data_IF_726702421850
#
_entry.id   IF_726702421850
#
_cell.length_a   1.000
_cell.length_b   1.000
_cell.length_c   1.000
_cell.angle_alpha   90.00
_cell.angle_beta   90.00
_cell.angle_gamma   90.00
#
_symmetry.space_group_name_H-M   'P 1'
#
loop_
_entity.id
_entity.type
_entity.pdbx_description
1 polymer ?
#
# COMPACT_ATOMS: atom_id res chain seq x y z
N UNK A 1 -16.41 -27.95 9.54
CA UNK A 1 -16.74 -26.68 9.76
C UNK A 1 -16.19 -26.40 8.84
N UNK A 2 -16.66 -25.37 7.73
CA UNK A 2 -16.01 -24.70 6.60
C UNK A 2 -15.90 -23.44 7.01
N UNK A 3 -14.99 -22.22 7.12
CA UNK A 3 -15.34 -21.44 7.94
C UNK A 3 -15.64 -21.01 5.96
N UNK A 4 -16.67 -19.67 6.48
CA UNK A 4 -17.12 -19.18 5.00
C UNK A 4 -16.40 -17.84 5.08
N UNK A 5 -15.08 -17.82 4.38
CA UNK A 5 -14.37 -16.98 4.23
C UNK A 5 -15.39 -15.98 3.81
N UNK A 6 -15.60 -14.33 4.36
CA UNK A 6 -16.77 -13.23 3.80
C UNK A 6 -15.80 -12.81 2.59
N UNK A 7 -14.22 -13.23 1.97
CA UNK A 7 -13.91 -12.58 0.92
C UNK A 7 -13.65 -13.69 0.02
N UNK A 8 -14.01 -14.00 -0.85
CA UNK A 8 -14.53 -14.19 -2.64
C UNK A 8 -13.46 -14.45 -3.60
N UNK A 9 -12.52 -13.44 -3.04
CA UNK A 9 -10.83 -13.08 -3.49
C UNK A 9 -9.88 -13.48 -2.79
N UNK A 10 -8.90 -13.64 -3.05
CA UNK A 10 -7.19 -14.24 -2.44
C UNK A 10 -6.90 -13.01 -2.54
N UNK A 11 -5.86 -12.98 -1.67
CA UNK A 11 -5.23 -11.31 -1.57
C UNK A 11 -3.60 -12.05 -1.49
N UNK A 12 -3.04 -11.10 -1.99
CA UNK A 12 -1.69 -10.64 -2.08
C UNK A 12 -1.22 -9.17 -1.49
N UNK A 13 -0.95 -8.70 -0.48
CA UNK A 13 -0.64 -7.67 -0.05
C UNK A 13 0.72 -7.35 0.07
N UNK A 14 1.35 -6.27 -1.04
CA UNK A 14 3.02 -5.96 -0.70
C UNK A 14 3.04 -4.40 -0.52
N UNK A 15 3.89 -4.64 -0.15
CA UNK A 15 4.79 -2.85 0.04
C UNK A 15 5.54 -2.55 -0.64
N UNK A 16 5.39 -1.48 -0.88
CA UNK A 16 6.57 -0.96 -1.90
C UNK A 16 8.15 -1.48 -1.60
N UNK A 17 8.83 -1.30 -2.62
CA UNK A 17 10.28 -1.88 -2.36
C UNK A 17 10.97 -0.03 -2.44
N UNK A 18 12.43 0.08 -1.20
CA UNK A 18 12.77 1.38 -0.86
C UNK A 18 12.69 2.53 -1.92
N UNK A 19 12.35 3.48 -0.96
CA UNK A 19 12.04 4.68 -2.03
C UNK A 19 13.37 5.96 -2.03
N UNK A 20 13.41 6.59 -3.03
CA UNK A 20 14.50 7.78 -2.43
C UNK A 20 14.01 8.60 -1.14
N UNK A 21 12.63 8.64 -1.18
CA UNK A 21 12.64 9.49 0.39
C UNK A 21 13.01 8.36 1.71
N UNK A 22 12.83 7.21 1.19
CA UNK A 22 12.95 6.08 2.62
C UNK A 22 14.83 6.25 2.87
N UNK A 23 15.64 6.48 1.58
CA UNK A 23 16.89 6.61 1.58
C UNK A 23 17.26 7.78 2.54
N UNK A 24 16.49 8.73 1.45
CA UNK A 24 16.65 10.55 2.71
C UNK A 24 16.32 10.66 4.20
N UNK A 25 15.53 9.28 4.65
CA UNK A 25 15.12 9.25 6.07
C UNK A 25 13.94 10.23 5.80
N UNK A 26 13.02 10.57 4.95
CA UNK A 26 12.41 11.86 4.52
C UNK A 26 10.71 10.67 4.65
N UNK A 27 9.55 11.34 5.39
CA UNK A 27 7.65 11.54 5.56
C UNK A 27 7.69 11.78 3.95
N UNK A 28 7.07 11.39 3.09
CA UNK A 28 6.60 11.58 1.93
C UNK A 28 4.90 10.71 1.75
N UNK A 29 4.09 11.39 2.59
CA UNK A 29 2.79 10.62 2.73
C UNK A 29 1.62 12.05 2.01
N UNK A 30 1.88 12.75 1.56
CA UNK A 30 0.92 13.84 0.73
C UNK A 30 0.94 13.03 -0.75
N UNK A 31 -0.63 13.11 -1.35
CA UNK A 31 -0.65 12.38 -2.77
C UNK A 31 0.16 13.71 -4.06
N UNK A 32 0.26 14.99 -3.36
CA UNK A 32 1.20 15.78 -4.07
C UNK A 32 2.58 15.75 -4.52
N UNK A 33 3.27 15.22 -3.41
CA UNK A 33 4.33 14.29 -3.40
C UNK A 33 4.28 13.40 -3.94
N UNK A 34 3.86 12.06 -3.10
CA UNK A 34 3.66 11.11 -3.82
C UNK A 34 3.57 10.89 -5.10
N UNK A 35 2.74 11.20 -5.94
CA UNK A 35 3.34 11.55 -7.64
C UNK A 35 4.22 11.64 -8.13
N UNK A 36 5.41 12.35 -7.38
CA UNK A 36 6.42 12.71 -7.80
C UNK A 36 7.59 11.93 -8.42
N UNK A 37 8.41 12.28 -9.26
CA UNK A 37 9.12 11.24 -10.21
C UNK A 37 10.22 11.22 -9.19
N UNK A 38 10.67 12.26 -8.21
CA UNK A 38 11.98 11.94 -7.59
C UNK A 38 11.55 11.27 -5.93
N UNK A 39 10.58 11.38 -5.97
CA UNK A 39 10.28 10.55 -4.95
C UNK A 39 9.90 8.79 -5.00
N UNK A 40 9.80 8.24 -6.54
CA UNK A 40 9.84 6.99 -6.63
C UNK A 40 10.92 6.06 -6.40
N UNK A 41 10.79 4.63 -6.47
CA UNK A 41 11.99 3.76 -5.87
C UNK A 41 13.46 4.32 -6.19
N UNK A 42 14.14 4.17 -5.17
CA UNK A 42 16.17 3.48 -5.30
C UNK A 42 16.12 2.12 -6.14
N UNK A 43 17.17 2.34 -6.26
CA UNK A 43 17.74 1.52 -7.39
C UNK A 43 17.95 0.08 -6.53
N UNK A 44 17.86 -0.11 -4.94
CA UNK A 44 17.94 -0.98 -4.04
C UNK A 44 16.57 -1.51 -3.99
N UNK A 45 15.44 -0.52 -4.35
CA UNK A 45 13.90 -0.74 -4.19
C UNK A 45 13.23 -1.15 -5.63
N UNK A 46 14.36 -1.06 -6.71
CA UNK A 46 13.82 -1.27 -8.37
C UNK A 46 13.62 -2.92 -7.76
N UNK A 47 15.48 -3.57 -7.17
CA UNK A 47 15.60 -4.95 -7.27
C UNK A 47 15.17 -5.56 -6.73
N UNK A 48 14.53 -4.92 -5.22
CA UNK A 48 13.53 -6.06 -4.65
C UNK A 48 12.39 -6.26 -5.03
N UNK A 49 11.52 -5.15 -5.73
CA UNK A 49 10.02 -5.35 -6.66
C UNK A 49 10.52 -6.12 -7.62
N UNK A 50 11.53 -6.19 -8.02
CA UNK A 50 12.02 -7.36 -9.45
C UNK A 50 11.92 -8.43 -8.70
N UNK A 51 12.65 -8.88 -7.89
CA UNK A 51 12.80 -9.74 -6.51
C UNK A 51 11.37 -10.24 -6.50
N UNK A 52 10.55 -9.45 -5.80
CA UNK A 52 9.06 -9.60 -5.73
C UNK A 52 8.19 -10.10 -6.75
N UNK A 53 8.63 -10.03 -7.74
CA UNK A 53 7.70 -10.46 -8.74
C UNK A 53 7.62 -11.98 -9.26
N UNK A 54 9.54 -11.94 -9.40
CA UNK A 54 9.91 -13.53 -9.15
C UNK A 54 9.54 -14.33 -8.27
N UNK A 55 9.59 -14.05 -7.27
CA UNK A 55 8.97 -14.89 -6.10
C UNK A 55 7.25 -15.04 -6.31
N UNK A 56 6.79 -14.10 -6.92
CA UNK A 56 5.36 -14.27 -6.83
C UNK A 56 4.75 -15.22 -7.81
N UNK A 57 5.56 -14.73 -9.43
CA UNK A 57 5.51 -15.59 -10.76
C UNK A 57 5.19 -17.29 -10.24
N UNK A 58 6.67 -17.46 -9.26
CA UNK A 58 6.60 -18.95 -8.67
C UNK A 58 5.93 -19.43 -7.70
N UNK A 59 5.61 -18.58 -6.85
CA UNK A 59 3.96 -19.13 -6.20
C UNK A 59 3.17 -19.41 -7.18
N UNK A 60 2.62 -18.72 -8.23
CA UNK A 60 1.53 -18.53 -9.46
C UNK A 60 1.77 -20.46 -9.26
N UNK A 61 3.14 -20.57 -10.09
CA UNK A 61 3.21 -21.93 -10.98
C UNK A 61 3.22 -22.74 -9.80
N UNK A 62 3.28 -22.91 -8.45
CA UNK A 62 3.66 -23.57 -8.10
C UNK A 62 2.30 -24.26 -7.29
N UNK A 63 1.39 -23.31 -7.15
CA UNK A 63 -0.25 -23.24 -7.23
C UNK A 63 -1.12 -23.23 -7.97
N UNK A 64 -0.84 -23.83 -9.16
CA UNK A 64 -1.25 -23.57 -10.94
C UNK A 64 -2.20 -22.64 -11.23
N UNK A 65 -1.58 -21.65 -10.56
CA UNK A 65 -2.44 -20.22 -10.71
C UNK A 65 -2.35 -19.71 -12.04
N UNK A 66 -3.70 -19.65 -12.71
CA UNK A 66 -3.32 -18.72 -14.11
C UNK A 66 -3.14 -17.47 -14.11
N UNK A 67 -2.45 -16.73 -14.82
CA UNK A 67 -1.67 -15.59 -14.66
C UNK A 67 -3.22 -14.61 -15.12
N UNK A 68 -3.79 -14.72 -15.79
CA UNK A 68 -5.37 -14.77 -16.29
C UNK A 68 -6.04 -14.22 -15.05
N UNK A 69 -5.94 -15.31 -14.13
CA UNK A 69 -7.26 -15.03 -12.62
C UNK A 69 -6.30 -14.23 -11.99
N UNK A 70 -5.11 -13.70 -12.63
CA UNK A 70 -4.75 -12.31 -11.38
C UNK A 70 -4.82 -11.24 -12.08
N UNK A 71 -5.65 -10.27 -10.79
CA UNK A 71 -5.55 -9.04 -10.72
C UNK A 71 -4.99 -8.03 -10.08
N UNK A 72 -3.89 -6.93 -10.83
CA UNK A 72 -3.17 -6.22 -9.80
C UNK A 72 -3.78 -4.46 -9.63
N UNK A 73 -3.73 -4.68 -8.39
CA UNK A 73 -4.43 -2.98 -7.98
C UNK A 73 -3.06 -2.33 -7.41
N UNK A 74 -2.72 -1.03 -7.72
CA UNK A 74 -1.90 -0.27 -6.90
C UNK A 74 -2.36 1.21 -6.73
N UNK A 75 -1.23 1.76 -5.22
CA UNK A 75 -1.79 3.09 -5.04
C UNK A 75 -1.18 4.22 -6.44
N UNK A 76 -1.29 5.14 -5.77
CA UNK A 76 -1.86 6.08 -7.27
C UNK A 76 -0.11 6.87 -7.10
N UNK A 77 0.45 6.17 -6.30
CA UNK A 77 2.58 7.31 -5.79
C UNK A 77 3.11 6.23 -6.65
N UNK A 78 3.78 6.94 -7.20
CA UNK A 78 4.96 6.66 -7.83
C UNK A 78 6.27 5.45 -7.66
N UNK A 79 6.07 5.51 -6.30
CA UNK A 79 6.95 3.90 -5.62
C UNK A 79 5.79 3.04 -6.25
N UNK A 80 4.94 3.02 -6.41
CA UNK A 80 4.09 1.31 -6.83
C UNK A 80 3.37 1.66 -8.28
N UNK A 81 3.87 2.60 -9.14
CA UNK A 81 3.25 2.77 -10.39
C UNK A 81 4.18 1.92 -11.11
N UNK A 82 3.41 0.55 -12.09
CA UNK A 82 3.49 -0.01 -12.86
C UNK A 82 2.12 -0.90 -13.10
N UNK A 83 1.93 -0.94 -14.17
CA UNK A 83 0.73 -1.91 -15.34
C UNK A 83 0.03 -2.02 -14.62
N UNK A 84 -1.07 -1.91 -13.60
CA UNK A 84 -2.36 -2.23 -13.65
C UNK A 84 -3.80 -0.98 -13.35
N UNK A 85 -4.49 -1.66 -12.74
CA UNK A 85 -5.46 -0.60 -11.93
C UNK A 85 -5.10 0.12 -10.61
N UNK A 86 -5.43 1.40 -10.70
CA UNK A 86 -4.79 2.22 -9.68
C UNK A 86 -6.22 2.54 -9.13
N UNK A 87 -5.83 2.54 -7.60
CA UNK A 87 -6.73 2.37 -7.06
C UNK A 87 -6.10 3.34 -5.84
N UNK A 88 -6.99 5.08 -5.90
CA UNK A 88 -7.14 5.57 -4.75
C UNK A 88 -7.01 5.58 -3.45
N UNK A 89 -7.65 4.59 -2.98
CA UNK A 89 -8.14 4.25 -1.44
C UNK A 89 -6.88 3.28 -0.99
N UNK A 90 -5.57 2.89 -1.74
CA UNK A 90 -4.40 2.00 -1.32
C UNK A 90 -3.09 3.12 -1.06
N UNK A 91 -3.86 4.74 -1.26
CA UNK A 91 -2.52 5.86 -0.82
C UNK A 91 -1.79 5.04 0.16
N UNK A 92 -0.70 6.07 0.35
CA UNK A 92 0.12 5.90 1.91
C UNK A 92 -1.29 7.06 2.70
N UNK A 93 -1.06 6.76 4.16
CA UNK A 93 -1.71 7.91 4.89
C UNK A 93 -0.80 8.84 5.26
N UNK A 94 -1.96 9.71 5.01
CA UNK A 94 -2.00 11.20 4.66
C UNK A 94 -1.48 11.25 6.05
N UNK A 95 -0.24 12.16 6.55
CA UNK A 95 0.05 12.50 8.34
C UNK A 95 -0.42 13.76 8.30
N UNK A 96 -0.70 14.54 7.26
CA UNK A 96 -0.82 16.19 7.59
C UNK A 96 0.43 17.23 7.26
N UNK A 97 -0.08 17.98 6.96
CA UNK A 97 1.10 19.19 6.78
C UNK A 97 2.47 19.22 7.69
N UNK A 98 1.95 19.19 8.95
CA UNK A 98 3.43 19.13 9.81
C UNK A 98 4.44 17.92 9.58
N UNK A 99 4.04 17.14 9.17
CA UNK A 99 4.58 15.91 9.01
C UNK A 99 5.01 15.79 7.64
N UNK A 100 4.97 16.20 6.81
CA UNK A 100 4.97 16.10 5.56
C UNK A 100 7.06 16.66 5.09
N UNK A 101 7.87 15.52 4.14
CA UNK A 101 9.17 16.11 4.30
C UNK A 101 9.95 16.59 5.75
N UNK A 102 9.64 15.74 6.38
CA UNK A 102 10.40 15.70 7.90
C UNK A 102 10.77 14.41 7.79
N UNK A 103 12.03 14.52 8.69
CA UNK A 103 12.85 13.53 8.93
C UNK A 103 11.95 12.23 9.87
N UNK A 104 12.27 10.78 9.15
CA UNK A 104 11.50 9.73 9.36
C UNK A 104 11.19 9.45 11.15
N UNK A 105 12.24 9.81 11.35
CA UNK A 105 12.12 9.97 13.44
C UNK A 105 10.63 10.65 13.75
N UNK A 106 10.28 11.16 13.68
CA UNK A 106 9.16 11.61 13.74
C UNK A 106 7.85 10.68 13.64
N UNK A 107 7.78 9.23 12.95
CA UNK A 107 6.97 8.30 12.88
C UNK A 107 6.82 7.81 14.36
N UNK A 108 7.64 8.16 15.41
CA UNK A 108 7.72 7.85 16.73
C UNK A 108 6.65 8.65 17.52
N UNK A 109 6.41 9.84 17.08
CA UNK A 109 5.80 10.81 17.52
C UNK A 109 3.80 10.82 16.91
N UNK A 110 3.97 10.14 16.01
CA UNK A 110 2.50 9.46 15.04
C UNK A 110 1.88 8.22 15.82
N UNK A 111 3.06 7.30 16.30
CA UNK A 111 2.82 6.23 16.47
C UNK A 111 1.88 6.52 17.89
N UNK A 112 2.64 7.34 18.48
CA UNK A 112 2.54 7.43 20.39
C UNK A 112 0.95 7.89 20.18
N UNK A 113 0.72 9.03 19.13
CA UNK A 113 -1.12 9.39 19.48
C UNK A 113 -2.08 7.81 18.89
N UNK A 114 -1.47 7.35 17.88
CA UNK A 114 -2.20 6.31 16.91
C UNK A 114 -2.08 5.34 18.27
N UNK A 115 -1.63 4.78 19.20
CA UNK A 115 -1.15 3.66 20.42
C UNK A 115 -2.57 4.53 21.85
N UNK A 116 -2.39 5.61 21.54
CA UNK A 116 -3.77 6.18 22.36
C UNK A 116 -5.18 6.35 22.03
N UNK A 117 -5.26 6.70 20.55
CA UNK A 117 -6.43 6.47 20.22
C UNK A 117 -6.26 6.26 18.39
N UNK A 118 -6.69 5.30 18.26
CA UNK A 118 -6.61 5.36 16.59
C UNK A 118 -7.66 6.28 15.64
N UNK A 119 -8.90 6.87 16.18
CA UNK A 119 -9.84 7.75 15.99
C UNK A 119 -9.10 9.36 15.65
N UNK A 120 -7.85 9.20 16.55
CA UNK A 120 -7.67 10.85 16.39
C UNK A 120 -6.64 10.83 15.32
N UNK A 121 -6.70 12.06 14.62
CA UNK A 121 -6.26 13.06 13.28
C UNK A 121 -5.16 13.82 14.22
N UNK A 122 -4.06 13.42 12.86
CA UNK A 122 -2.71 14.61 12.94
C UNK A 122 -3.60 15.98 12.36
N UNK A 123 -2.85 17.44 12.90
CA UNK A 123 -3.68 17.93 12.30
C UNK A 123 -3.48 18.28 10.63
N UNK A 124 -4.81 18.36 9.97
CA UNK A 124 -4.79 17.92 8.28
C UNK A 124 -4.57 16.53 7.62
N UNK A 125 -4.55 15.85 8.88
CA UNK A 125 -3.85 14.38 8.39
C UNK A 125 -5.32 13.50 8.32
N UNK A 126 -4.93 12.42 8.39
CA UNK A 126 -5.73 10.96 8.69
C UNK A 126 -5.55 10.15 9.75
N UNK A 127 -6.00 9.61 10.29
CA UNK A 127 -6.28 8.76 11.98
C UNK A 127 -5.95 7.21 10.84
N UNK A 128 -5.97 6.79 11.93
CA UNK A 128 -5.81 5.03 11.61
C UNK A 128 -7.52 4.65 10.77
N UNK A 129 -8.20 4.73 11.41
CA UNK A 129 -9.62 4.96 11.16
C UNK A 129 -10.23 5.07 9.76
N UNK A 130 -9.61 5.91 9.33
CA UNK A 130 -9.72 6.77 8.02
C UNK A 130 -9.05 5.73 7.22
N UNK A 131 -7.82 5.23 7.42
CA UNK A 131 -7.55 4.59 6.58
C UNK A 131 -7.86 3.27 6.38
N UNK A 132 -8.25 2.47 7.36
CA UNK A 132 -8.78 1.44 7.60
C UNK A 132 -10.21 1.22 6.79
N UNK A 133 -11.11 2.26 6.99
CA UNK A 133 -12.42 2.52 6.27
C UNK A 133 -12.22 2.58 4.91
N UNK A 134 -11.10 3.31 4.47
CA UNK A 134 -11.09 3.16 3.32
C UNK A 134 -10.04 1.86 1.96
N UNK A 135 -9.18 1.27 2.87
CA UNK A 135 -9.28 0.06 2.68
C UNK A 135 -10.15 -1.00 2.20
N UNK A 136 -11.12 -1.04 3.73
CA UNK A 136 -12.49 -1.47 3.65
C UNK A 136 -12.96 -1.09 2.03
N UNK A 137 -13.70 -0.30 2.29
CA UNK A 137 -14.11 0.19 0.83
C UNK A 137 -13.20 -0.19 -0.47
N UNK A 138 -12.14 -0.04 -0.69
CA UNK A 138 -11.45 -0.74 -2.18
C UNK A 138 -11.98 -2.06 -2.01
N UNK A 139 -11.31 -2.97 -0.56
CA UNK A 139 -11.84 -4.39 -0.61
C UNK A 139 -12.81 -4.56 -1.15
N UNK A 140 -14.12 -3.91 -0.44
CA UNK A 140 -15.49 -4.04 -0.83
C UNK A 140 -15.91 -3.99 -2.23
N UNK A 141 -14.76 -2.83 -3.24
CA UNK A 141 -15.17 -2.75 -4.65
C UNK A 141 -14.61 -3.69 -5.42
N UNK A 142 -13.16 -4.47 -4.87
CA UNK A 142 -12.63 -5.54 -5.57
C UNK A 142 -13.68 -6.58 -5.39
N UNK A 143 -14.64 -7.07 -4.02
CA UNK A 143 -15.27 -8.45 -4.06
C UNK A 143 -16.49 -8.12 -4.67
N UNK A 144 -17.14 -6.90 -5.20
CA UNK A 144 -18.31 -6.89 -6.35
C UNK A 144 -17.67 -6.77 -7.63
N UNK A 145 -16.42 -6.67 -8.41
CA UNK A 145 -15.99 -6.48 -9.55
C UNK A 145 -15.67 -8.00 -9.93
N UNK A 146 -14.56 -8.42 -8.64
CA UNK A 146 -14.02 -9.54 -9.23
C UNK A 146 -14.44 -10.59 -8.22
N UNK A 147 -14.61 -11.75 -8.77
CA UNK A 147 -14.90 -13.42 -7.79
C UNK A 147 -14.23 -14.14 -8.36
N UNK A 148 -13.53 -14.91 -7.18
CA UNK A 148 -12.40 -15.95 -7.33
C UNK A 148 -11.32 -15.77 -8.00
N UNK A 149 -11.11 -14.21 -7.90
CA UNK A 149 -9.35 -13.65 -8.15
C UNK A 149 -8.48 -13.88 -7.34
N UNK A 150 -7.24 -13.64 -7.46
CA UNK A 150 -6.21 -13.42 -7.10
C UNK A 150 -6.23 -12.32 -7.12
N UNK A 151 -5.87 -11.50 -5.93
CA UNK A 151 -5.63 -9.62 -5.84
C UNK A 151 -4.41 -9.55 -5.53
N UNK A 152 -3.56 -8.83 -6.01
CA UNK A 152 -2.22 -8.42 -5.79
C UNK A 152 -2.19 -6.98 -5.62
N UNK A 153 -2.32 -6.23 -4.15
CA UNK A 153 -2.54 -5.48 -3.70
C UNK A 153 -1.01 -4.40 -3.31
N UNK A 154 -0.69 -3.23 -4.27
CA UNK A 154 0.73 -2.48 -4.04
C UNK A 154 0.14 -1.65 -3.13
N UNK A 155 0.14 -1.73 -1.66
CA UNK A 155 0.08 -0.71 -0.87
C UNK A 155 1.39 0.32 -0.61
N UNK A 156 1.07 1.75 -0.71
CA UNK A 156 2.11 2.26 -0.27
C UNK A 156 2.72 2.48 1.18
N UNK A 157 1.61 2.23 2.34
CA UNK A 157 2.03 2.24 3.35
C UNK A 157 2.61 1.38 4.24
N UNK A 158 3.66 2.38 4.60
CA UNK A 158 4.22 1.79 6.16
C UNK A 158 3.78 1.35 7.37
N UNK A 159 4.03 0.65 8.41
CA UNK A 159 3.54 0.25 9.11
C UNK A 159 3.00 -0.01 9.65
N UNK A 160 1.64 -0.85 10.11
CA UNK A 160 0.45 -0.68 10.58
C UNK A 160 1.19 -0.91 12.31
#
# INVERSE_FOLDING_TARGET
MATSSFLRNRYWVLRHGKSIPNEKGLIVSSLENGIRLEYQLASEGVEQAELAGKLFLKELKENDIPLENVRMCYSPFARTRHTAEVMEDLRERYFGPSFELLPHDKYTEIWAMDEKDPFTRPEGGESVDDVASRLASAMATMESEYQGKYIYNMNSSGHW
#
